data_IF_504654703175
#
_entry.id   IF_504654703175
#
_cell.length_a   1.000
_cell.length_b   1.000
_cell.length_c   1.000
_cell.angle_alpha   90.00
_cell.angle_beta   90.00
_cell.angle_gamma   90.00
#
_symmetry.space_group_name_H-M   'P 1'
#
loop_
_entity.id
_entity.type
_entity.pdbx_description
1 polymer ?
#
# COMPACT_ATOMS: atom_id res chain seq x y z
N UNK A 1 47.32 0.21 44.74
CA UNK A 1 46.05 0.54 44.77
C UNK A 1 45.25 -0.03 44.36
N UNK A 2 44.73 -1.19 45.36
CA UNK A 2 43.70 -2.10 45.02
C UNK A 2 42.28 -1.45 44.94
N UNK A 3 41.56 -1.62 44.06
CA UNK A 3 39.54 -1.75 44.07
C UNK A 3 38.93 -3.00 44.80
N UNK A 4 38.21 -2.67 45.85
CA UNK A 4 37.31 -4.07 46.32
C UNK A 4 36.47 -4.70 45.19
N UNK A 5 36.28 -5.70 45.06
CA UNK A 5 34.93 -6.72 44.60
C UNK A 5 33.92 -6.38 44.82
N UNK A 6 32.71 -6.09 43.80
CA UNK A 6 31.73 -5.88 43.34
C UNK A 6 31.11 -7.08 44.89
N UNK A 7 29.63 -6.49 45.69
CA UNK A 7 28.97 -7.63 46.05
C UNK A 7 27.37 -8.67 45.39
N UNK A 8 27.57 -9.53 45.25
CA UNK A 8 26.31 -9.87 44.55
C UNK A 8 25.11 -9.55 45.10
N UNK A 9 23.89 -9.19 45.03
CA UNK A 9 22.52 -9.12 45.15
C UNK A 9 21.59 -10.63 45.49
N UNK A 10 21.05 -11.01 46.05
CA UNK A 10 20.41 -12.35 45.90
C UNK A 10 18.66 -11.72 45.65
N UNK A 11 17.95 -12.65 45.19
CA UNK A 11 16.60 -12.39 44.72
C UNK A 11 15.69 -12.35 45.14
N UNK A 12 15.03 -11.42 44.96
CA UNK A 12 13.67 -10.88 45.63
C UNK A 12 12.70 -11.70 45.00
N UNK A 13 12.50 -12.88 46.40
CA UNK A 13 11.56 -14.18 46.32
C UNK A 13 10.95 -13.84 47.78
N UNK A 14 9.78 -13.76 48.10
CA UNK A 14 9.30 -13.95 49.65
C UNK A 14 8.36 -13.07 49.83
N UNK A 15 7.41 -11.99 49.22
CA UNK A 15 6.32 -11.91 50.26
C UNK A 15 4.95 -11.58 49.88
N UNK A 16 4.15 -13.00 50.08
CA UNK A 16 2.93 -12.90 50.38
C UNK A 16 2.87 -14.25 51.14
N UNK A 17 2.45 -14.04 52.38
CA UNK A 17 1.49 -14.97 53.50
C UNK A 17 1.45 -14.20 54.41
N UNK A 18 0.41 -14.19 54.38
CA UNK A 18 -0.64 -13.68 55.93
C UNK A 18 -1.46 -12.28 56.23
N UNK A 19 -2.21 -12.66 55.75
CA UNK A 19 -3.25 -12.22 56.26
C UNK A 19 -5.45 -12.28 56.17
N UNK A 20 -5.33 -13.68 56.81
CA UNK A 20 -6.63 -13.80 56.93
C UNK A 20 -7.45 -13.27 58.25
N UNK A 21 -8.95 -12.89 57.65
CA UNK A 21 -10.09 -12.97 58.86
C UNK A 21 -10.89 -12.26 58.05
N UNK A 22 -12.13 -12.80 57.52
CA UNK A 22 -13.33 -12.61 58.28
C UNK A 22 -13.69 -11.51 57.66
N UNK A 23 -14.79 -11.18 56.57
CA UNK A 23 -16.04 -10.41 56.30
C UNK A 23 -16.87 -11.51 55.63
N UNK A 24 -18.47 -10.81 56.10
CA UNK A 24 -19.95 -11.80 55.97
C UNK A 24 -20.14 -11.26 54.28
N UNK A 25 -20.59 -12.40 53.88
CA UNK A 25 -21.33 -12.36 52.79
C UNK A 25 -22.48 -12.08 52.72
N UNK A 26 -22.82 -10.68 52.13
CA UNK A 26 -24.47 -10.13 51.72
C UNK A 26 -24.53 -10.10 50.21
N UNK A 27 -25.59 -11.27 49.82
CA UNK A 27 -25.85 -11.62 48.88
C UNK A 27 -27.03 -10.58 48.02
N UNK A 28 -26.26 -9.65 47.34
CA UNK A 28 -27.23 -9.07 46.24
C UNK A 28 -27.41 -9.64 45.57
N UNK A 29 -28.70 -9.38 45.06
CA UNK A 29 -29.22 -10.50 43.45
C UNK A 29 -28.58 -9.94 42.44
N UNK A 30 -27.86 -10.76 41.75
CA UNK A 30 -27.78 -10.70 40.14
C UNK A 30 -28.67 -9.94 39.47
N UNK A 31 -28.46 -8.68 38.63
CA UNK A 31 -28.65 -8.40 37.44
C UNK A 31 -28.54 -9.29 36.53
N UNK A 32 -29.36 -9.69 35.41
CA UNK A 32 -28.83 -10.25 34.23
C UNK A 32 -27.94 -8.95 33.07
N UNK A 33 -26.72 -9.33 33.32
CA UNK A 33 -26.05 -8.06 32.64
C UNK A 33 -26.51 -8.97 31.09
N UNK A 34 -27.16 -8.27 30.66
CA UNK A 34 -27.72 -8.21 29.13
C UNK A 34 -26.41 -8.24 28.54
N UNK A 35 -25.46 -9.31 27.66
CA UNK A 35 -24.59 -9.56 27.25
C UNK A 35 -24.63 -8.80 25.68
N UNK A 36 -25.23 -8.08 25.71
CA UNK A 36 -25.16 -7.19 24.43
C UNK A 36 -23.72 -7.80 23.21
N UNK A 37 -24.22 -8.60 22.69
CA UNK A 37 -23.73 -9.41 21.79
C UNK A 37 -23.77 -8.29 20.62
N UNK A 38 -22.49 -7.44 20.67
CA UNK A 38 -22.54 -6.18 19.62
C UNK A 38 -21.62 -7.12 18.31
N UNK A 39 -22.35 -7.84 18.14
CA UNK A 39 -22.19 -8.64 16.33
C UNK A 39 -21.72 -7.80 15.93
N UNK A 40 -20.07 -7.38 15.72
CA UNK A 40 -19.22 -6.57 14.64
C UNK A 40 -19.99 -7.03 13.51
N UNK A 41 -20.71 -6.19 13.16
CA UNK A 41 -21.15 -6.39 11.56
C UNK A 41 -19.69 -6.32 10.76
N UNK A 42 -19.58 -7.70 10.32
CA UNK A 42 -18.08 -8.01 9.63
C UNK A 42 -18.67 -7.06 8.29
N UNK A 43 -18.36 -6.20 7.89
CA UNK A 43 -18.10 -5.47 6.98
C UNK A 43 -17.76 -6.14 5.88
N UNK A 44 -18.32 -6.88 5.10
CA UNK A 44 -17.67 -7.98 3.95
C UNK A 44 -17.67 -7.32 3.10
N UNK A 45 -16.09 -6.88 3.15
CA UNK A 45 -14.80 -5.74 2.39
C UNK A 45 -14.13 -6.98 0.94
N UNK A 46 -14.34 -6.24 -0.02
CA UNK A 46 -13.47 -7.26 -1.24
C UNK A 46 -12.04 -7.93 -0.81
N UNK A 47 -11.65 -9.06 -0.58
CA UNK A 47 -10.50 -9.74 -0.38
C UNK A 47 -10.05 -10.15 -1.28
N UNK A 48 -8.72 -10.51 -1.65
CA UNK A 48 -8.25 -10.61 -2.73
C UNK A 48 -6.93 -11.78 -2.94
N UNK A 49 -6.68 -12.98 -2.69
CA UNK A 49 -5.65 -14.10 -2.58
C UNK A 49 -4.54 -14.01 -3.33
N UNK A 50 -3.39 -13.64 -2.91
CA UNK A 50 -2.27 -13.73 -3.13
C UNK A 50 -1.76 -15.11 -3.11
N UNK A 51 -1.50 -15.12 -5.17
CA UNK A 51 -1.73 -16.57 -5.52
C UNK A 51 -0.71 -17.91 -4.84
N UNK A 52 0.40 -17.43 -4.79
CA UNK A 52 1.28 -18.30 -4.58
C UNK A 52 1.46 -18.85 -2.67
N UNK A 53 1.05 -17.85 -1.58
CA UNK A 53 0.79 -17.88 -0.56
C UNK A 53 -0.97 -18.22 0.04
N UNK A 54 -1.92 -18.24 -0.69
CA UNK A 54 -2.89 -18.20 -0.33
C UNK A 54 -3.53 -17.49 1.13
N UNK A 55 -2.73 -16.39 1.50
CA UNK A 55 -3.03 -15.44 1.71
C UNK A 55 -3.96 -14.27 1.55
N UNK A 56 -4.99 -14.07 2.13
CA UNK A 56 -5.98 -13.08 1.37
C UNK A 56 -5.80 -11.60 2.25
N UNK A 57 -5.58 -10.61 1.31
CA UNK A 57 -5.40 -9.17 1.64
C UNK A 57 -6.64 -8.18 1.09
N UNK A 58 -6.89 -7.31 1.64
CA UNK A 58 -7.76 -6.24 0.57
C UNK A 58 -7.16 -5.39 -0.65
N UNK A 59 -8.08 -5.70 -1.44
CA UNK A 59 -7.81 -5.48 -2.70
C UNK A 59 -7.50 -3.59 -3.29
N UNK A 60 -7.69 -2.85 -2.02
CA UNK A 60 -7.54 -1.77 -1.88
C UNK A 60 -6.14 -1.32 -0.78
N UNK A 61 -5.55 -0.98 -1.04
CA UNK A 61 -4.16 -0.53 -0.87
C UNK A 61 -4.27 0.49 -0.36
N UNK A 62 -2.68 1.41 0.46
CA UNK A 62 -2.58 2.73 0.22
C UNK A 62 -1.40 3.03 -0.23
N UNK A 63 -0.70 4.03 -1.46
CA UNK A 63 0.50 4.74 -2.10
C UNK A 63 0.52 5.64 -1.20
N UNK A 64 1.64 5.62 -1.13
CA UNK A 64 2.86 7.10 -0.25
C UNK A 64 3.36 8.26 -1.07
N UNK A 65 3.49 7.51 -2.59
CA UNK A 65 4.31 8.60 -3.28
C UNK A 65 3.79 9.74 -3.57
N UNK A 66 4.86 11.01 -2.98
CA UNK A 66 4.21 12.51 -2.93
C UNK A 66 3.53 12.64 -1.62
N UNK A 67 2.23 12.03 -1.59
CA UNK A 67 1.08 12.28 -0.88
C UNK A 67 1.78 12.35 0.75
N UNK A 68 3.32 11.44 1.30
CA UNK A 68 3.69 10.82 2.71
C UNK A 68 5.00 11.54 2.77
N UNK A 69 5.55 12.47 1.90
CA UNK A 69 6.62 13.35 1.95
C UNK A 69 6.45 14.73 2.19
N UNK A 70 6.33 14.77 3.95
CA UNK A 70 6.31 16.25 4.62
C UNK A 70 7.45 16.30 4.75
N UNK A 71 8.11 17.57 4.96
CA UNK A 71 9.22 18.17 5.45
C UNK A 71 9.45 17.76 7.02
N UNK A 72 10.22 18.09 7.72
CA UNK A 72 10.89 17.58 8.85
C UNK A 72 10.30 18.76 9.64
N UNK A 73 9.58 19.40 10.78
CA UNK A 73 9.09 20.36 11.37
C UNK A 73 7.83 20.45 10.07
N UNK A 74 7.16 20.21 9.25
CA UNK A 74 5.75 20.59 8.86
C UNK A 74 4.42 19.65 9.64
N UNK A 75 3.55 20.25 9.92
CA UNK A 75 2.54 19.27 10.74
C UNK A 75 1.95 18.05 9.82
N UNK A 76 1.96 16.85 10.23
CA UNK A 76 1.36 15.53 9.73
C UNK A 76 0.18 15.15 10.17
N UNK A 77 -0.85 15.76 11.22
CA UNK A 77 -2.32 15.42 11.34
C UNK A 77 -2.94 14.67 10.44
N UNK A 78 -2.67 15.49 8.93
CA UNK A 78 -3.36 14.87 7.59
C UNK A 78 -3.56 13.60 8.06
N UNK A 79 -1.70 13.01 7.60
CA UNK A 79 -1.36 11.89 7.34
C UNK A 79 -1.54 10.87 8.18
N UNK A 80 -1.41 11.23 9.08
CA UNK A 80 -2.34 10.32 10.68
C UNK A 80 -3.40 10.03 10.73
N UNK A 81 -4.39 10.91 10.35
CA UNK A 81 -5.42 10.93 10.40
C UNK A 81 -5.96 9.49 8.87
N UNK A 82 -5.20 9.98 7.56
CA UNK A 82 -5.51 9.31 6.78
C UNK A 82 -5.14 7.48 6.80
N UNK A 83 -4.21 7.49 7.67
CA UNK A 83 -3.68 5.67 8.28
C UNK A 83 -4.77 5.33 8.84
N UNK A 84 -5.25 6.36 10.11
CA UNK A 84 -6.39 5.38 10.70
C UNK A 84 -7.69 5.29 10.00
N UNK A 85 -8.18 6.33 9.22
CA UNK A 85 -9.23 5.72 8.15
C UNK A 85 -8.75 4.65 7.35
N UNK A 86 -7.76 4.49 6.99
CA UNK A 86 -7.40 3.26 6.22
C UNK A 86 -7.74 2.43 6.63
N UNK A 87 -6.91 2.07 7.58
CA UNK A 87 -7.05 1.14 8.99
C UNK A 87 -8.46 0.35 9.48
N UNK A 88 -8.95 1.59 9.86
CA UNK A 88 -10.53 1.52 10.41
C UNK A 88 -11.35 0.95 8.88
N UNK A 89 -11.41 1.92 8.13
CA UNK A 89 -11.67 1.34 6.66
C UNK A 89 -11.85 -0.18 5.93
N UNK A 90 -10.66 -0.60 7.15
CA UNK A 90 -10.21 -2.27 6.63
C UNK A 90 -8.79 -2.42 5.33
N UNK A 91 -8.55 -1.45 5.49
CA UNK A 91 -7.10 -1.33 4.78
C UNK A 91 -6.23 -2.18 5.41
N UNK A 92 -4.97 -2.75 4.84
CA UNK A 92 -4.13 -3.56 5.41
C UNK A 92 -2.52 -3.20 4.77
N UNK A 93 -2.85 -3.16 3.14
CA UNK A 93 -1.54 -2.69 2.40
C UNK A 93 -0.98 -1.81 2.08
N UNK A 94 0.08 -1.10 2.08
CA UNK A 94 0.60 -0.24 2.34
C UNK A 94 1.87 -0.19 1.38
N UNK A 95 2.18 0.46 0.44
CA UNK A 95 2.96 0.86 -0.79
C UNK A 95 3.49 2.40 -0.45
N UNK A 96 5.17 1.75 0.04
CA UNK A 96 6.42 2.53 0.33
C UNK A 96 7.41 2.32 -0.95
N UNK A 97 8.41 3.71 -0.77
CA UNK A 97 9.80 3.03 -1.10
C UNK A 97 10.57 4.30 -0.55
N UNK A 98 12.27 3.93 -0.37
CA UNK A 98 13.18 4.57 0.15
C UNK A 98 12.91 6.04 -0.79
N UNK A 99 12.49 6.03 -1.92
CA UNK A 99 12.40 6.88 -2.95
C UNK A 99 11.69 8.02 -2.62
N UNK A 100 10.72 7.86 -1.70
CA UNK A 100 9.28 8.77 -1.27
C UNK A 100 9.55 9.47 -0.35
N UNK A 101 10.79 10.28 0.03
CA UNK A 101 11.72 11.00 0.61
C UNK A 101 11.22 10.44 1.97
N UNK A 102 10.41 11.44 3.05
CA UNK A 102 9.59 10.63 4.35
C UNK A 102 8.59 9.90 4.40
N UNK A 103 7.94 9.44 3.55
CA UNK A 103 6.89 8.57 3.27
C UNK A 103 7.40 6.82 4.24
N UNK A 104 8.32 6.75 4.15
CA UNK A 104 8.87 5.47 4.80
C UNK A 104 8.29 6.06 6.41
N UNK A 105 9.11 6.83 7.25
CA UNK A 105 9.19 7.23 8.53
C UNK A 105 7.71 7.76 8.65
N UNK A 106 6.80 8.53 7.69
CA UNK A 106 5.29 8.46 7.88
C UNK A 106 4.71 7.67 8.36
N UNK A 107 4.85 6.42 7.76
CA UNK A 107 4.29 5.10 7.84
C UNK A 107 4.67 4.30 8.71
N UNK A 108 6.25 4.52 9.72
CA UNK A 108 6.77 3.63 10.32
C UNK A 108 6.08 4.28 12.07
N UNK A 109 5.88 5.66 12.07
CA UNK A 109 5.53 6.86 12.90
C UNK A 109 4.09 6.15 13.60
N UNK A 110 3.53 6.54 12.22
CA UNK A 110 2.23 6.44 12.91
C UNK A 110 1.30 5.22 12.86
N UNK A 111 1.77 3.84 11.86
CA UNK A 111 1.51 3.01 12.36
C UNK A 111 1.88 2.28 13.86
N UNK A 112 3.08 2.97 14.48
CA UNK A 112 3.58 2.42 15.81
C UNK A 112 2.85 2.83 16.79
N UNK A 113 2.48 3.98 16.17
CA UNK A 113 1.72 5.27 17.43
C UNK A 113 -0.11 4.52 17.73
N UNK A 114 -0.21 3.13 16.37
CA UNK A 114 -1.74 3.15 16.78
C UNK A 114 -1.67 1.55 17.28
N UNK A 115 -0.25 1.22 17.24
CA UNK A 115 -0.17 -0.47 17.18
C UNK A 115 -0.54 -1.30 16.52
N UNK A 116 -0.09 -1.13 14.80
CA UNK A 116 -1.28 -1.63 13.65
C UNK A 116 0.05 -2.23 13.10
N UNK A 117 1.81 -1.99 13.66
CA UNK A 117 2.96 -2.20 12.48
C UNK A 117 2.61 -3.30 11.92
N UNK A 118 2.76 -4.71 13.28
CA UNK A 118 3.22 -5.87 12.53
C UNK A 118 1.73 -6.40 11.83
N UNK A 119 0.83 -5.79 11.76
CA UNK A 119 -0.51 -6.33 10.96
C UNK A 119 -0.75 -5.12 10.07
N UNK A 120 0.21 -4.47 9.47
CA UNK A 120 0.55 -4.38 7.84
C UNK A 120 0.96 -5.09 7.02
N UNK A 121 0.67 -5.20 5.57
CA UNK A 121 0.97 -5.96 4.81
C UNK A 121 2.14 -4.63 3.97
N UNK A 122 3.30 -4.89 4.25
CA UNK A 122 4.11 -3.59 3.75
C UNK A 122 4.67 -3.78 2.36
N UNK A 123 4.59 -3.14 0.98
CA UNK A 123 5.42 -3.68 -0.16
C UNK A 123 6.24 -2.19 -0.30
N UNK A 124 7.47 -3.01 -0.83
CA UNK A 124 8.49 -1.54 -0.05
C UNK A 124 9.38 -2.23 -1.86
N UNK A 125 10.39 -0.95 -2.30
CA UNK A 125 11.35 -0.95 -3.24
C UNK A 125 12.49 -1.08 -3.09
N UNK A 126 13.31 -1.71 -3.93
CA UNK A 126 14.82 -1.31 -4.11
C UNK A 126 14.97 -0.78 -5.43
N UNK A 127 15.86 0.17 -5.41
CA UNK A 127 16.66 1.15 -6.32
C UNK A 127 17.99 1.33 -6.23
N UNK A 128 19.16 0.54 -7.30
CA UNK A 128 20.49 0.76 -7.12
C UNK A 128 21.15 1.26 -8.54
N UNK A 129 22.15 2.40 -8.62
CA UNK A 129 22.38 2.96 -9.81
C UNK A 129 24.05 3.57 -9.72
N UNK A 130 24.64 3.24 -10.61
CA UNK A 130 25.93 4.19 -10.05
C UNK A 130 27.05 2.88 -10.01
N UNK A 131 27.70 3.49 -9.26
CA UNK A 131 28.60 2.76 -8.49
C UNK A 131 28.40 1.64 -8.08
N UNK A 132 27.19 0.99 -7.54
CA UNK A 132 26.51 0.15 -7.11
C UNK A 132 25.79 -1.26 -7.59
N UNK A 133 26.19 -1.13 -9.48
CA UNK A 133 25.72 -1.55 -9.92
C UNK A 133 26.20 -3.34 -9.79
N UNK A 134 27.54 -3.29 -9.73
CA UNK A 134 28.00 -4.69 -8.98
C UNK A 134 27.97 -5.25 -7.63
N UNK A 135 27.71 -4.69 -6.80
CA UNK A 135 27.52 -4.98 -5.64
C UNK A 135 26.09 -4.67 -5.09
N UNK A 136 25.77 -5.87 -4.17
CA UNK A 136 24.50 -5.50 -3.22
C UNK A 136 24.61 -5.11 -2.11
N UNK A 137 25.79 -4.08 -1.86
CA UNK A 137 26.08 -3.51 -0.11
C UNK A 137 25.06 -2.39 -0.10
N UNK A 138 24.49 -1.43 -1.51
CA UNK A 138 23.91 -0.33 -1.16
C UNK A 138 22.34 -1.01 -1.00
N UNK A 139 21.88 -2.40 -1.13
CA UNK A 139 20.38 -2.82 -1.89
C UNK A 139 20.15 -3.11 -0.14
N UNK A 140 21.06 -3.70 0.32
CA UNK A 140 21.40 -4.31 1.80
C UNK A 140 21.05 -3.17 2.54
N UNK A 141 22.14 -1.95 2.81
CA UNK A 141 21.89 -0.92 3.41
C UNK A 141 20.39 -0.48 3.46
N UNK A 142 19.86 -0.30 2.06
CA UNK A 142 18.26 0.23 2.11
C UNK A 142 17.67 -0.48 2.23
N UNK A 143 17.59 -1.95 2.50
CA UNK A 143 16.78 -2.73 3.42
C UNK A 143 16.70 -2.42 4.57
N UNK A 144 17.71 -2.51 5.43
CA UNK A 144 17.79 -2.20 6.49
C UNK A 144 17.67 -0.96 7.04
N UNK A 145 17.57 -0.07 6.51
CA UNK A 145 16.90 1.18 6.80
C UNK A 145 15.66 1.48 6.35
N UNK A 146 15.05 0.71 5.49
CA UNK A 146 13.39 0.41 5.43
C UNK A 146 13.08 -0.36 6.88
N UNK A 147 13.66 -1.03 6.93
CA UNK A 147 13.40 -1.63 8.48
C UNK A 147 13.26 -0.93 9.55
N UNK A 148 13.94 -0.68 9.80
CA UNK A 148 14.34 0.81 10.47
C UNK A 148 13.26 1.79 10.77
N UNK A 149 13.00 2.56 9.56
CA UNK A 149 12.00 3.22 9.50
C UNK A 149 10.67 3.14 9.15
N UNK A 150 10.76 1.54 9.02
CA UNK A 150 8.84 1.18 9.47
C UNK A 150 8.76 0.43 10.47
N UNK A 151 9.48 0.19 11.57
CA UNK A 151 9.67 -0.24 12.58
C UNK A 151 9.33 -1.94 12.02
N UNK A 152 10.09 -2.72 11.19
CA UNK A 152 9.66 -3.99 11.25
C UNK A 152 10.89 -4.34 10.84
N UNK A 153 11.14 -5.82 11.42
CA UNK A 153 12.22 -6.67 11.35
C UNK A 153 12.06 -7.35 9.93
N UNK A 154 11.16 -7.51 8.67
CA UNK A 154 10.63 -7.99 8.21
C UNK A 154 9.87 -7.14 7.18
N UNK A 155 9.86 -7.42 6.07
CA UNK A 155 9.18 -6.88 4.79
C UNK A 155 7.99 -7.69 4.15
N UNK A 156 7.01 -7.74 4.14
CA UNK A 156 6.12 -8.50 3.17
C UNK A 156 6.66 -8.35 1.46
N UNK A 157 6.53 -7.08 0.81
CA UNK A 157 7.08 -7.55 -0.50
C UNK A 157 8.21 -6.36 -0.62
N UNK A 158 9.17 -7.13 -1.48
CA UNK A 158 10.43 -6.24 -1.90
C UNK A 158 10.39 -6.00 -3.56
N UNK A 159 10.68 -5.32 -3.97
CA UNK A 159 10.33 -5.01 -5.05
C UNK A 159 11.60 -4.37 -6.11
N UNK A 160 11.98 -4.98 -7.28
CA UNK A 160 12.88 -3.75 -8.10
C UNK A 160 12.32 -2.39 -8.92
N UNK A 161 12.72 -1.50 -8.21
CA UNK A 161 11.85 -0.33 -8.44
C UNK A 161 12.14 0.13 -9.98
N UNK A 162 11.56 -0.04 -10.64
CA UNK A 162 11.41 0.26 -12.32
C UNK A 162 12.58 0.03 -13.09
N UNK A 163 12.85 -1.26 -12.79
CA UNK A 163 13.73 -2.57 -13.47
C UNK A 163 14.93 -2.06 -13.51
N UNK A 164 15.18 -0.79 -12.39
CA UNK A 164 16.79 -0.54 -12.10
C UNK A 164 17.50 -1.76 -11.62
N UNK A 165 18.28 -2.03 -12.44
CA UNK A 165 19.60 -3.06 -12.44
C UNK A 165 18.82 -4.15 -12.00
N UNK A 166 17.89 -4.66 -12.46
CA UNK A 166 17.04 -6.11 -12.46
C UNK A 166 17.66 -6.82 -11.83
N UNK A 167 18.72 -7.27 -13.34
CA UNK A 167 19.56 -8.49 -13.32
C UNK A 167 20.69 -8.60 -12.41
N UNK A 168 20.98 -7.67 -11.71
CA UNK A 168 21.68 -7.85 -10.03
C UNK A 168 21.04 -8.17 -8.74
N UNK A 169 19.92 -7.16 -8.72
CA UNK A 169 18.74 -7.08 -7.72
C UNK A 169 17.73 -7.97 -7.22
N UNK A 170 16.98 -8.75 -8.76
CA UNK A 170 16.02 -9.71 -8.38
C UNK A 170 17.13 -10.80 -7.56
N UNK A 171 17.75 -11.37 -8.31
CA UNK A 171 18.60 -12.57 -7.64
C UNK A 171 18.69 -11.97 -5.80
N UNK A 172 19.33 -11.20 -6.01
CA UNK A 172 19.51 -10.68 -4.14
C UNK A 172 18.05 -10.72 -3.52
N UNK A 173 16.84 -10.38 -4.00
CA UNK A 173 15.54 -10.03 -3.44
C UNK A 173 15.14 -11.70 -3.24
N UNK A 174 15.61 -12.52 -4.20
CA UNK A 174 15.52 -13.85 -4.27
C UNK A 174 15.94 -14.53 -3.16
N UNK A 175 17.18 -14.03 -2.72
CA UNK A 175 18.12 -14.68 -1.55
C UNK A 175 17.13 -13.94 -0.13
N UNK A 176 17.23 -12.75 -0.06
CA UNK A 176 16.45 -12.21 1.17
C UNK A 176 15.43 -12.76 1.17
N UNK A 177 14.30 -13.79 0.25
CA UNK A 177 13.52 -14.93 0.75
C UNK A 177 13.48 -15.83 1.23
N UNK A 178 14.90 -16.17 0.61
CA UNK A 178 15.00 -17.55 1.04
C UNK A 178 15.45 -17.11 2.41
N UNK A 179 16.11 -16.49 3.45
CA UNK A 179 16.20 -15.47 4.57
C UNK A 179 15.26 -15.54 5.85
N UNK A 180 14.04 -15.22 5.05
CA UNK A 180 13.29 -14.73 5.65
C UNK A 180 13.22 -13.42 6.12
N UNK A 181 13.80 -12.24 5.42
CA UNK A 181 14.05 -11.00 5.50
C UNK A 181 12.92 -10.13 4.70
N UNK A 182 12.38 -11.02 3.75
CA UNK A 182 11.22 -10.47 2.56
C UNK A 182 10.34 -11.47 2.79
N UNK A 183 9.65 -11.67 2.28
CA UNK A 183 8.60 -12.67 2.36
C UNK A 183 7.96 -12.81 0.71
N UNK A 184 7.79 -11.94 -0.23
CA UNK A 184 8.07 -12.16 -1.43
C UNK A 184 8.74 -11.39 -2.29
N UNK A 185 9.59 -11.89 -3.78
CA UNK A 185 10.30 -10.55 -4.20
C UNK A 185 9.25 -10.76 -5.49
N UNK A 186 9.67 -8.91 -6.13
CA UNK A 186 8.56 -8.56 -7.18
C UNK A 186 9.37 -7.49 -7.92
N UNK A 187 8.85 -7.09 -9.04
CA UNK A 187 9.05 -5.88 -10.13
C UNK A 187 8.15 -4.88 -9.86
N UNK A 188 8.67 -3.59 -10.57
CA UNK A 188 7.46 -2.58 -11.19
C UNK A 188 8.01 -1.85 -12.41
N UNK A 189 7.17 -1.48 -12.86
CA UNK A 189 7.40 -0.40 -13.72
C UNK A 189 6.01 0.68 -13.65
N UNK A 190 6.17 1.57 -14.18
CA UNK A 190 5.19 2.30 -14.61
C UNK A 190 4.97 3.18 -15.81
N UNK A 191 5.94 3.29 -16.49
CA UNK A 191 5.87 3.75 -18.26
C UNK A 191 5.71 2.71 -18.92
N UNK A 192 4.87 3.30 -19.87
CA UNK A 192 4.70 2.10 -21.21
C UNK A 192 5.39 1.17 -22.00
N UNK A 193 6.61 2.35 -22.16
CA UNK A 193 7.28 1.80 -22.98
C UNK A 193 8.32 0.99 -22.20
N UNK A 194 8.29 0.66 -21.24
CA UNK A 194 8.79 -0.75 -19.91
C UNK A 194 8.27 -1.83 -20.11
N UNK A 195 7.12 -2.04 -20.26
CA UNK A 195 5.48 -2.91 -20.21
C UNK A 195 6.17 -4.43 -21.05
N UNK A 196 6.97 -4.13 -21.91
CA UNK A 196 7.58 -5.26 -22.60
C UNK A 196 8.52 -5.97 -21.93
N UNK A 197 9.62 -5.28 -21.24
CA UNK A 197 10.86 -5.55 -20.33
C UNK A 197 9.64 -6.44 -19.00
N UNK A 198 9.09 -5.47 -18.34
CA UNK A 198 7.98 -6.20 -17.37
C UNK A 198 7.83 -7.17 -17.29
N UNK A 199 6.89 -7.69 -18.85
CA UNK A 199 6.30 -8.86 -18.96
C UNK A 199 7.18 -10.22 -18.83
N UNK A 200 8.31 -9.92 -19.28
CA UNK A 200 9.52 -10.69 -19.57
C UNK A 200 9.60 -11.77 -18.26
N UNK A 201 9.54 -10.90 -17.33
CA UNK A 201 9.25 -11.62 -15.68
C UNK A 201 8.60 -12.11 -15.43
N UNK A 202 7.16 -11.40 -15.73
CA UNK A 202 6.15 -12.28 -15.54
C UNK A 202 5.66 -13.62 -16.45
N UNK A 203 6.14 -13.57 -17.25
CA UNK A 203 5.66 -14.87 -18.43
C UNK A 203 7.27 -15.82 -17.90
N UNK A 204 7.74 -15.66 -17.42
CA UNK A 204 9.41 -16.54 -17.14
C UNK A 204 9.01 -16.98 -15.95
N UNK A 205 8.30 -16.16 -15.49
CA UNK A 205 7.44 -16.71 -13.62
C UNK A 205 8.58 -16.81 -12.60
N UNK A 206 9.34 -15.30 -12.94
CA UNK A 206 10.45 -15.19 -11.84
C UNK A 206 10.17 -14.26 -10.86
N UNK A 207 8.90 -13.87 -10.41
CA UNK A 207 8.61 -13.04 -9.72
C UNK A 207 7.46 -13.84 -8.83
N UNK A 208 7.09 -13.02 -7.31
CA UNK A 208 5.81 -13.65 -6.53
C UNK A 208 5.12 -11.75 -6.65
N UNK A 209 5.25 -10.92 -7.18
CA UNK A 209 4.61 -9.78 -7.45
C UNK A 209 5.11 -8.97 -9.05
N UNK A 210 4.03 -8.24 -9.40
CA UNK A 210 4.53 -7.45 -9.99
C UNK A 210 3.72 -6.53 -9.76
N UNK A 211 4.08 -4.80 -9.58
CA UNK A 211 3.22 -3.51 -9.73
C UNK A 211 3.31 -3.13 -10.93
N UNK A 212 2.44 -2.37 -11.56
CA UNK A 212 2.14 -2.04 -12.63
C UNK A 212 1.08 -0.83 -12.76
N UNK A 213 1.27 0.04 -13.98
CA UNK A 213 0.15 0.98 -14.27
C UNK A 213 -0.83 0.31 -14.91
N UNK A 214 -1.90 0.38 -14.11
CA UNK A 214 -2.94 0.11 -14.86
C UNK A 214 -4.64 0.89 -14.31
N UNK A 215 -5.11 1.27 -15.55
CA UNK A 215 -6.71 2.19 -15.05
C UNK A 215 -7.61 1.68 -16.00
N UNK A 216 -8.76 2.39 -15.80
CA UNK A 216 -9.80 2.58 -16.62
C UNK A 216 -9.69 3.06 -18.31
N UNK A 217 -8.34 4.07 -18.36
CA UNK A 217 -7.73 4.52 -19.36
C UNK A 217 -6.62 3.75 -19.84
N UNK A 218 -5.82 3.56 -19.24
CA UNK A 218 -4.64 2.93 -19.70
C UNK A 218 -4.45 1.49 -19.43
N UNK A 219 -4.48 0.80 -20.57
CA UNK A 219 -4.92 -0.96 -20.50
C UNK A 219 -4.08 -1.51 -20.92
N UNK A 220 -2.71 -0.91 -21.68
CA UNK A 220 -2.07 -1.66 -22.52
C UNK A 220 -1.56 -3.28 -21.23
N UNK A 221 -1.96 -3.44 -20.44
CA UNK A 221 -1.59 -4.54 -19.16
C UNK A 221 -2.28 -5.50 -19.12
N UNK A 222 -3.50 -5.18 -19.80
CA UNK A 222 -3.94 -6.50 -20.64
C UNK A 222 -3.90 -7.05 -21.47
N UNK A 223 -3.16 -6.56 -22.12
CA UNK A 223 -2.21 -7.71 -23.35
C UNK A 223 -1.29 -8.77 -23.08
N UNK A 224 -0.58 -8.50 -22.01
CA UNK A 224 0.78 -9.38 -21.86
C UNK A 224 0.61 -9.67 -19.88
N UNK A 225 0.94 -8.52 -19.10
CA UNK A 225 1.13 -8.83 -18.08
C UNK A 225 -0.01 -9.48 -17.55
N UNK A 226 -0.89 -8.95 -17.22
CA UNK A 226 -2.43 -9.41 -16.41
C UNK A 226 -2.80 -10.86 -16.86
N UNK A 227 -2.47 -11.46 -17.99
CA UNK A 227 -3.26 -12.73 -18.58
C UNK A 227 -1.44 -13.85 -18.10
N UNK A 228 0.05 -13.18 -18.22
CA UNK A 228 0.77 -13.87 -18.04
C UNK A 228 1.05 -14.08 -16.45
N UNK A 229 0.46 -12.81 -15.79
CA UNK A 229 0.15 -12.61 -14.35
C UNK A 229 -0.99 -13.92 -13.45
N UNK A 230 -1.75 -14.00 -14.41
CA UNK A 230 -2.89 -14.86 -13.81
C UNK A 230 -2.57 -16.29 -14.11
N UNK A 231 -1.83 -16.77 -15.48
CA UNK A 231 -1.77 -18.22 -15.81
C UNK A 231 -0.23 -18.51 -14.80
N UNK A 232 1.01 -17.73 -13.92
CA UNK A 232 1.87 -17.80 -13.67
C UNK A 232 1.48 -18.17 -12.15
N UNK A 233 0.11 -17.58 -11.62
CA UNK A 233 -0.12 -17.31 -10.25
C UNK A 233 0.58 -15.87 -9.34
N UNK A 234 1.17 -15.26 -10.24
CA UNK A 234 1.70 -13.68 -9.69
C UNK A 234 0.81 -12.66 -9.48
N UNK A 235 0.96 -12.54 -7.96
CA UNK A 235 0.04 -10.92 -7.36
C UNK A 235 0.77 -9.62 -8.42
N UNK A 236 -0.80 -8.98 -8.68
CA UNK A 236 -0.98 -7.69 -9.40
C UNK A 236 -0.91 -6.91 -8.11
N UNK A 237 -0.31 -5.82 -8.24
CA UNK A 237 -0.07 -4.32 -7.99
C UNK A 237 -0.50 -3.68 -8.74
N UNK A 238 -1.42 -2.63 -8.34
CA UNK A 238 -1.90 -1.48 -9.42
C UNK A 238 -1.46 -0.11 -8.91
N UNK A 239 -0.92 0.33 -9.45
CA UNK A 239 -0.31 1.79 -9.48
C UNK A 239 -0.93 2.74 -10.28
N UNK A 240 -1.25 4.14 -9.99
CA UNK A 240 -1.63 5.05 -10.78
C UNK A 240 -2.71 4.99 -11.09
N UNK A 241 -4.04 4.43 -10.41
CA UNK A 241 -5.26 3.85 -10.66
C UNK A 241 -6.31 5.13 -11.13
N UNK A 242 -5.61 6.35 -11.09
CA UNK A 242 -6.59 7.49 -11.26
C UNK A 242 -5.81 8.10 -12.50
N UNK A 243 -4.58 7.87 -13.04
CA UNK A 243 -3.73 8.68 -13.99
C UNK A 243 -2.88 9.76 -13.33
N UNK A 244 -2.44 10.01 -12.10
CA UNK A 244 -2.08 10.91 -11.10
C UNK A 244 -2.68 11.92 -11.03
N UNK A 245 -4.09 11.94 -11.04
CA UNK A 245 -5.30 12.87 -10.56
C UNK A 245 -5.95 13.50 -12.04
N UNK A 246 -5.39 12.90 -12.90
CA UNK A 246 -6.21 13.26 -14.42
C UNK A 246 -7.58 12.68 -14.53
N UNK A 247 -7.93 11.65 -14.04
CA UNK A 247 -9.23 11.67 -14.14
C UNK A 247 -10.14 12.04 -13.50
N UNK A 248 -9.67 12.83 -12.22
CA UNK A 248 -10.75 13.48 -11.73
C UNK A 248 -10.86 14.87 -12.22
N UNK A 249 -9.95 15.28 -13.07
CA UNK A 249 -10.23 16.53 -13.75
C UNK A 249 -10.93 16.35 -14.51
N UNK A 250 -10.68 15.05 -15.68
CA UNK A 250 -11.46 15.10 -16.77
C UNK A 250 -13.15 14.92 -16.06
N UNK A 251 -13.70 14.37 -14.78
CA UNK A 251 -14.63 14.24 -14.51
C UNK A 251 -15.05 15.14 -13.38
N UNK A 252 -14.74 16.21 -13.90
CA UNK A 252 -14.60 17.58 -12.32
C UNK A 252 -16.70 18.48 -13.09
N UNK A 253 -17.11 18.12 -11.76
CA UNK A 253 -18.51 19.01 -12.26
C UNK A 253 -19.71 17.56 -12.77
N UNK A 254 -19.37 16.38 -13.04
CA UNK A 254 -19.67 15.62 -13.32
C UNK A 254 -20.40 14.68 -12.71
N UNK A 255 -21.87 14.46 -12.68
CA UNK A 255 -22.85 13.46 -12.45
C UNK A 255 -22.51 11.90 -12.44
N UNK A 256 -22.40 11.15 -11.83
CA UNK A 256 -21.88 9.70 -11.79
C UNK A 256 -23.10 9.31 -12.84
N UNK A 257 -22.93 8.37 -13.47
CA UNK A 257 -23.56 7.55 -14.29
C UNK A 257 -24.90 6.71 -13.21
N UNK A 258 -26.45 6.57 -13.92
CA UNK A 258 -27.47 6.48 -12.96
C UNK A 258 -26.88 4.50 -12.52
N UNK A 259 -26.28 4.02 -13.63
CA UNK A 259 -25.62 2.20 -13.38
C UNK A 259 -24.75 2.50 -11.95
N UNK A 260 -24.06 4.01 -11.97
CA UNK A 260 -23.20 3.44 -10.86
C UNK A 260 -23.83 3.13 -9.44
N UNK A 261 -25.06 3.42 -9.19
CA UNK A 261 -26.27 3.26 -8.04
C UNK A 261 -25.84 1.48 -7.80
N UNK A 262 -25.88 0.67 -8.91
CA UNK A 262 -26.27 -0.80 -9.09
C UNK A 262 -25.27 -1.45 -8.47
N UNK A 263 -23.76 -0.80 -8.55
CA UNK A 263 -22.36 -1.13 -7.63
C UNK A 263 -22.54 -0.53 -6.38
N UNK A 264 -23.70 0.00 -5.83
CA UNK A 264 -22.94 0.78 -4.58
C UNK A 264 -22.10 1.88 -4.47
N UNK A 265 -21.68 2.51 -5.47
CA UNK A 265 -20.78 3.45 -5.94
C UNK A 265 -21.16 5.16 -5.69
N UNK A 266 -20.67 5.41 -4.86
CA UNK A 266 -21.01 6.95 -3.97
C UNK A 266 -19.94 7.94 -4.71
N UNK A 267 -19.04 7.87 -5.45
CA UNK A 267 -17.74 8.85 -6.07
C UNK A 267 -17.42 8.20 -7.23
N UNK A 268 -16.52 9.26 -7.89
CA UNK A 268 -15.46 8.91 -8.86
C UNK A 268 -14.55 7.78 -8.56
N UNK A 269 -13.69 7.92 -7.44
CA UNK A 269 -12.59 7.48 -6.93
C UNK A 269 -12.88 6.19 -6.71
N UNK A 270 -14.67 5.35 -6.36
CA UNK A 270 -15.32 4.68 -6.06
C UNK A 270 -15.70 3.74 -7.23
N UNK A 271 -15.93 4.35 -8.58
CA UNK A 271 -16.00 4.13 -9.84
C UNK A 271 -14.52 3.80 -10.64
N UNK A 272 -13.41 4.27 -10.34
CA UNK A 272 -12.52 4.02 -10.96
C UNK A 272 -12.08 3.01 -10.32
N UNK A 273 -11.53 3.04 -9.18
CA UNK A 273 -11.02 1.31 -8.21
C UNK A 273 -11.85 0.48 -8.31
N UNK A 274 -13.21 0.16 -8.37
CA UNK A 274 -14.12 -0.85 -8.73
C UNK A 274 -13.76 -1.01 -9.94
N UNK A 275 -13.70 -0.68 -10.81
CA UNK A 275 -12.97 -1.06 -11.91
C UNK A 275 -11.86 -2.09 -12.55
N UNK A 276 -11.15 -0.90 -11.58
CA UNK A 276 -9.46 -1.56 -11.47
C UNK A 276 -9.61 -3.12 -10.48
N UNK A 277 -10.43 -3.30 -9.82
CA UNK A 277 -10.22 -4.19 -9.20
C UNK A 277 -11.11 -5.31 -8.90
N UNK A 278 -11.89 -5.08 -9.92
CA UNK A 278 -12.54 -6.25 -10.47
C UNK A 278 -12.06 -6.98 -11.47
N UNK A 279 -10.95 -6.44 -12.19
CA UNK A 279 -10.53 -7.30 -13.45
C UNK A 279 -9.99 -8.97 -12.28
N UNK A 280 -9.78 -10.00 -12.73
CA UNK A 280 -9.63 -11.35 -12.14
C UNK A 280 -8.27 -11.39 -12.07
N UNK A 281 -7.32 -10.80 -12.41
CA UNK A 281 -5.61 -10.46 -12.45
C UNK A 281 -5.54 -10.08 -11.06
N UNK A 282 -6.46 -8.43 -10.79
CA UNK A 282 -5.89 -7.79 -9.69
C UNK A 282 -5.78 -8.01 -8.17
N UNK A 283 -4.62 -8.26 -7.49
CA UNK A 283 -4.69 -8.37 -6.17
C UNK A 283 -4.56 -7.06 -5.45
N UNK A 284 -4.35 -6.13 -5.66
CA UNK A 284 -4.50 -4.98 -5.08
C UNK A 284 -4.65 -3.85 -5.56
N UNK A 285 -5.35 -2.85 -5.69
CA UNK A 285 -4.79 -1.50 -5.93
C UNK A 285 -4.45 -0.23 -4.96
N UNK A 286 -3.18 0.56 -5.22
CA UNK A 286 -2.53 1.23 -4.37
C UNK A 286 -3.06 2.82 -4.41
N UNK A 287 -4.37 3.53 -4.23
CA UNK A 287 -4.52 4.70 -4.59
C UNK A 287 -3.66 5.66 -3.79
N UNK A 288 -3.01 6.55 -3.50
CA UNK A 288 -1.83 7.59 -3.25
C UNK A 288 -2.79 9.42 -2.21
N UNK A 289 -3.23 9.23 -1.36
CA UNK A 289 -3.71 10.45 -0.84
C UNK A 289 -3.25 10.83 0.67
N UNK A 290 -2.90 12.51 0.50
CA UNK A 290 -2.52 13.05 1.91
C UNK A 290 -4.23 13.45 2.45
N UNK A 291 -5.35 13.38 2.00
CA UNK A 291 -6.49 13.84 2.30
C UNK A 291 -7.44 13.06 2.74
N UNK A 292 -7.38 13.28 4.27
CA UNK A 292 -8.65 12.01 4.62
C UNK A 292 -9.68 11.46 4.67
N UNK A 293 -10.42 12.39 4.01
CA UNK A 293 -11.87 12.39 3.21
C UNK A 293 -11.79 11.60 1.70
N UNK A 294 -10.59 11.72 0.65
CA UNK A 294 -10.25 10.76 -0.16
C UNK A 294 -9.94 9.60 0.11
N UNK A 295 -9.51 9.20 1.33
CA UNK A 295 -8.95 8.31 2.25
C UNK A 295 -10.10 7.13 2.44
N UNK A 296 -11.25 7.89 2.57
CA UNK A 296 -12.44 7.12 3.58
C UNK A 296 -13.27 6.86 2.01
N UNK A 297 -12.90 7.50 0.97
CA UNK A 297 -13.46 7.58 -0.53
C UNK A 297 -13.45 6.15 -1.24
N UNK A 298 -11.55 6.05 -1.20
CA UNK A 298 -10.83 5.20 -1.62
C UNK A 298 -11.18 3.61 -1.55
N UNK A 299 -11.43 3.71 0.39
CA UNK A 299 -11.13 2.44 0.97
C UNK A 299 -12.83 1.85 0.76
N UNK A 300 -13.98 3.38 0.61
CA UNK A 300 -14.80 2.57 0.73
C UNK A 300 -15.17 2.06 -0.58
N UNK A 301 -14.44 1.54 -1.88
CA UNK A 301 -14.52 0.55 -2.95
C UNK A 301 -14.34 -0.83 -2.50
N UNK A 302 -13.84 -1.01 -1.57
CA UNK A 302 -13.98 -2.33 -0.41
C UNK A 302 -15.55 -3.05 -0.32
N UNK A 303 -16.54 -2.23 -0.70
CA UNK A 303 -17.88 -2.39 -0.34
C UNK A 303 -18.80 -2.56 -1.43
N UNK A 304 -19.51 -3.58 -0.97
CA UNK A 304 -20.81 -3.57 -2.35
C UNK A 304 -20.51 -4.53 -3.63
N UNK A 305 -20.84 -5.07 -4.23
CA UNK A 305 -20.65 -5.58 -5.45
C UNK A 305 -19.70 -5.22 -6.40
N UNK A 306 -18.79 -5.95 -7.09
CA UNK A 306 -18.24 -5.58 -8.12
C UNK A 306 -19.05 -5.64 -9.28
N UNK A 307 -18.31 -4.48 -10.39
CA UNK A 307 -18.63 -4.66 -12.05
C UNK A 307 -18.32 -6.04 -12.27
N UNK A 308 -19.43 -7.27 -13.30
CA UNK A 308 -18.84 -7.86 -14.01
C UNK A 308 -18.50 -7.50 -15.05
N UNK A 309 -17.90 -8.22 -16.21
CA UNK A 309 -17.63 -8.43 -17.31
C UNK A 309 -17.89 -7.34 -18.20
N UNK A 310 -19.45 -7.36 -18.12
CA UNK A 310 -20.35 -6.39 -19.43
C UNK A 310 -20.35 -5.08 -19.02
N UNK A 311 -20.52 -5.00 -17.08
CA UNK A 311 -20.34 -3.76 -16.55
C UNK A 311 -19.20 -3.42 -16.53
N UNK A 312 -17.70 -3.93 -16.68
CA UNK A 312 -17.01 -3.28 -16.83
C UNK A 312 -16.71 -2.50 -18.35
N UNK A 313 -17.23 -3.04 -19.63
CA UNK A 313 -17.30 -2.49 -20.57
C UNK A 313 -18.38 -1.82 -21.06
N UNK A 314 -19.57 -1.29 -19.62
CA UNK A 314 -20.42 -0.17 -19.77
C UNK A 314 -19.84 1.29 -19.37
N UNK A 315 -18.95 0.80 -18.34
CA UNK A 315 -18.13 1.61 -17.59
C UNK A 315 -17.05 2.71 -18.46
N UNK A 316 -16.73 1.08 -19.17
CA UNK A 316 -15.58 1.90 -19.97
C UNK A 316 -16.23 2.91 -20.74
N UNK A 317 -17.01 2.54 -21.85
CA UNK A 317 -18.20 3.23 -23.17
C UNK A 317 -18.56 4.13 -22.52
N UNK A 318 -18.77 4.68 -21.03
CA UNK A 318 -19.06 5.66 -20.44
C UNK A 318 -17.76 6.80 -20.33
N UNK A 319 -16.71 6.40 -20.28
CA UNK A 319 -15.38 7.21 -19.74
C UNK A 319 -15.67 7.74 -21.24
N UNK A 320 -15.61 6.50 -22.27
CA UNK A 320 -14.96 6.94 -23.79
C UNK A 320 -15.95 7.86 -24.46
N UNK A 321 -17.34 8.24 -23.73
CA UNK A 321 -18.29 8.99 -24.27
C UNK A 321 -17.81 10.82 -23.94
N UNK A 322 -16.53 10.73 -22.75
CA UNK A 322 -16.82 12.15 -21.91
C UNK A 322 -15.45 12.72 -22.86
N UNK A 323 -15.67 14.04 -23.41
CA UNK A 323 -14.48 14.34 -24.42
C UNK A 323 -13.25 14.48 -23.43
N UNK A 324 -12.14 14.20 -24.38
CA UNK A 324 -11.02 14.43 -23.61
C UNK A 324 -10.13 13.01 -22.74
N UNK A 325 -10.81 11.92 -22.90
CA UNK A 325 -10.72 10.98 -21.98
C UNK A 325 -9.57 9.80 -23.28
N UNK A 326 -9.93 10.07 -24.42
CA UNK A 326 -8.63 9.70 -25.37
C UNK A 326 -7.49 10.05 -24.94
N UNK A 327 -7.58 11.59 -24.82
CA UNK A 327 -6.04 12.42 -24.94
C UNK A 327 -5.96 12.92 -23.25
N UNK A 328 -6.15 12.15 -22.61
CA UNK A 328 -5.78 12.40 -21.00
C UNK A 328 -4.92 12.35 -20.55
N UNK A 329 -3.73 11.43 -21.87
CA UNK A 329 -1.96 11.70 -21.15
C UNK A 329 -1.43 13.44 -21.51
N UNK A 330 -2.44 14.01 -22.32
CA UNK A 330 -1.55 15.57 -23.01
C UNK A 330 -2.27 16.35 -21.65
N UNK A 331 -3.01 15.91 -20.23
CA UNK A 331 -3.46 16.75 -19.74
C UNK A 331 -1.89 16.66 -18.68
N UNK A 332 -1.43 17.87 -18.00
CA UNK A 332 -0.45 17.78 -17.14
C UNK A 332 -0.97 16.61 -15.97
N UNK A 333 0.11 15.91 -15.19
CA UNK A 333 0.00 15.22 -14.16
C UNK A 333 -0.16 16.20 -12.91
N UNK A 334 -0.94 15.43 -11.88
CA UNK A 334 -1.63 16.37 -10.67
C UNK A 334 -2.26 17.43 -10.51
N UNK A 335 -3.48 17.43 -11.90
CA UNK A 335 -4.12 18.91 -11.73
C UNK A 335 -4.48 19.56 -10.13
N UNK A 336 -3.99 20.96 -10.26
CA UNK A 336 -4.63 21.01 -8.97
C UNK A 336 -3.98 20.92 -7.51
N UNK A 337 -2.98 19.53 -7.69
CA UNK A 337 -2.30 19.50 -6.82
C UNK A 337 -0.69 19.78 -6.23
N UNK A 338 -0.69 20.43 -5.22
CA UNK A 338 0.97 21.08 -4.81
C UNK A 338 1.40 20.13 -3.92
N UNK A 339 2.56 19.58 -4.20
CA UNK A 339 3.60 18.77 -2.88
C UNK A 339 4.76 19.50 -2.60
N UNK A 340 5.19 19.63 -1.50
CA UNK A 340 6.09 20.63 -1.29
C UNK A 340 7.32 19.50 -0.23
N UNK A 341 7.23 18.57 -0.70
CA UNK A 341 8.21 17.70 -0.01
C UNK A 341 9.41 17.28 -0.45
N UNK A 342 10.38 16.48 0.26
CA UNK A 342 11.93 16.60 -0.32
C UNK A 342 11.90 16.21 -1.81
N UNK A 343 11.11 15.64 -2.52
CA UNK A 343 10.91 14.85 -3.83
C UNK A 343 10.76 16.09 -4.96
N UNK A 344 9.60 16.84 -4.40
CA UNK A 344 9.37 18.19 -5.93
C UNK A 344 10.58 19.51 -5.21
N UNK A 345 11.50 19.20 -3.87
CA UNK A 345 12.56 19.94 -4.21
C UNK A 345 13.63 19.50 -5.03
N UNK A 346 13.62 18.27 -4.58
CA UNK A 346 14.97 17.89 -5.43
C UNK A 346 14.52 18.06 -7.21
N UNK A 347 13.10 17.86 -7.66
CA UNK A 347 13.03 17.74 -9.20
C UNK A 347 13.18 19.10 -9.51
N UNK A 348 12.65 19.98 -8.73
CA UNK A 348 12.77 21.80 -9.31
C UNK A 348 14.17 21.62 -9.64
N UNK A 349 15.25 21.53 -8.42
CA UNK A 349 16.66 21.96 -8.27
C UNK A 349 17.48 21.77 -9.65
N UNK A 350 16.69 19.83 -9.88
CA UNK A 350 17.47 19.42 -11.94
C UNK A 350 17.02 20.14 -12.45
N UNK A 351 15.76 20.30 -12.75
CA UNK A 351 14.97 21.30 -13.70
C UNK A 351 15.75 22.68 -13.64
N UNK A 352 16.04 23.53 -12.89
CA UNK A 352 16.50 24.35 -12.60
C UNK A 352 18.57 24.09 -13.15
N UNK A 353 18.89 23.05 -12.97
CA UNK A 353 20.57 23.24 -13.44
C UNK A 353 20.27 22.38 -14.57
N UNK A 354 19.13 21.72 -15.42
CA UNK A 354 19.46 21.68 -16.75
C UNK A 354 18.94 22.74 -18.08
N UNK A 355 19.02 23.63 -17.50
CA UNK A 355 18.78 24.69 -17.88
C UNK A 355 20.03 26.18 -18.00
#
# INVERSE_FOLDING_TARGET
>A
MDMPPAEHSAPRRDFIKTLGAGAALAVLPALPLASGNARAQGTNIVMRTIPRSGESIPAIGLGTYLTFDVLPGQPREHIREVIRRFWDGGGRVIDTSPLYGTGEISVGDFATAFGITDRMFITNKIWSTGEFLGDESHARRSLEQSMQRLWRDRIDVMQVHSLVNVDQILPVLQNWKREGRIRFAGVTHHELPYFGALAQYVERNQVDFVQVHYSIQTRLAEERILPAALANGIAVQVNMPFEKARLFKLVEGRPLPDFARELGIANWAQYFLKWVISHPAITCAIPATSNPDHQAENIGALRGPLPDAEMRKRMLRHMESIPGFATLHETPPYPGKNYNGIIRKAQAQRAAAAK
#
